data_IF_083172197310
#
_entry.id   IF_083172197310
#
_cell.length_a   1.000
_cell.length_b   1.000
_cell.length_c   1.000
_cell.angle_alpha   90.00
_cell.angle_beta   90.00
_cell.angle_gamma   90.00
#
_symmetry.space_group_name_H-M   'P 1'
#
loop_
_entity.id
_entity.type
_entity.pdbx_description
1 polymer ?
#
# COMPACT_ATOMS: atom_id res chain seq x y z
N UNK A 1 -23.43 -11.10 45.49
CA UNK A 1 -23.24 -11.51 44.39
C UNK A 1 -24.01 -12.51 44.20
N UNK A 2 -24.60 -12.19 42.39
CA UNK A 2 -26.26 -12.95 42.42
C UNK A 2 -25.71 -13.60 41.38
N UNK A 3 -24.54 -14.20 40.82
CA UNK A 3 -24.53 -15.31 39.95
C UNK A 3 -23.12 -16.30 40.14
N UNK A 4 -23.74 -17.55 39.83
CA UNK A 4 -22.95 -18.31 40.51
C UNK A 4 -21.62 -18.92 39.40
N UNK A 5 -21.43 -18.10 38.38
CA UNK A 5 -20.52 -17.70 37.08
C UNK A 5 -19.14 -16.93 37.34
N UNK A 6 -17.88 -16.95 37.85
CA UNK A 6 -17.19 -16.10 37.99
C UNK A 6 -16.52 -15.84 36.40
N UNK A 7 -16.43 -14.35 36.57
CA UNK A 7 -15.91 -13.78 35.15
C UNK A 7 -14.70 -12.52 35.61
N UNK A 8 -13.62 -12.76 34.69
CA UNK A 8 -12.58 -11.31 34.55
C UNK A 8 -13.02 -10.47 34.59
N UNK A 9 -13.07 -9.24 35.81
CA UNK A 9 -13.00 -7.88 35.44
C UNK A 9 -12.25 -7.40 34.66
N UNK A 10 -12.35 -5.97 34.46
CA UNK A 10 -12.02 -5.53 33.15
C UNK A 10 -11.20 -4.81 34.00
N UNK A 11 -10.04 -4.75 33.22
CA UNK A 11 -8.20 -4.19 33.81
C UNK A 11 -8.52 -3.00 33.24
N UNK A 12 -7.72 -2.20 33.51
CA UNK A 12 -6.80 -1.46 32.55
C UNK A 12 -5.76 -2.23 31.59
N UNK A 13 -5.81 -1.66 30.46
CA UNK A 13 -4.78 -2.24 29.20
C UNK A 13 -4.05 -1.24 28.65
N UNK A 14 -2.60 -1.14 29.11
CA UNK A 14 -1.47 -0.07 28.66
C UNK A 14 -1.56 -0.26 27.28
N UNK A 15 -1.14 0.72 26.60
CA UNK A 15 -0.19 0.62 25.51
C UNK A 15 0.99 0.13 25.23
N UNK A 16 1.25 -1.18 24.43
CA UNK A 16 3.17 -1.21 24.54
C UNK A 16 3.94 -0.30 24.49
N UNK A 17 4.71 0.04 24.89
CA UNK A 17 5.96 1.17 24.36
C UNK A 17 7.58 0.13 24.95
N UNK A 18 7.84 -0.42 23.66
CA UNK A 18 9.10 -1.34 23.63
C UNK A 18 10.37 -0.61 23.88
N UNK A 19 11.12 -0.89 24.60
CA UNK A 19 12.74 -0.01 25.40
C UNK A 19 13.40 -0.08 24.01
N UNK A 20 13.08 -1.57 22.77
CA UNK A 20 14.14 -1.19 21.56
C UNK A 20 13.19 -1.78 20.23
N UNK A 21 14.22 -0.92 18.78
CA UNK A 21 12.89 -1.25 17.78
C UNK A 21 13.23 -2.64 17.53
N UNK A 22 12.02 -3.13 17.24
CA UNK A 22 11.95 -4.39 16.12
C UNK A 22 12.96 -4.48 15.24
N UNK A 23 13.14 -3.52 14.72
CA UNK A 23 13.74 -3.84 13.25
C UNK A 23 15.01 -2.22 12.77
N UNK A 24 15.96 -2.73 12.84
CA UNK A 24 17.10 -1.41 13.03
C UNK A 24 17.00 -0.47 12.14
N UNK A 25 16.31 -0.79 10.79
CA UNK A 25 16.19 0.57 9.83
C UNK A 25 14.37 -0.13 9.28
N UNK A 26 14.24 0.88 8.93
CA UNK A 26 12.84 1.44 8.19
C UNK A 26 12.92 0.67 6.70
N UNK A 27 12.05 0.17 6.32
CA UNK A 27 11.72 -0.46 5.39
C UNK A 27 11.72 0.72 4.21
N UNK A 28 11.66 0.49 3.09
CA UNK A 28 12.18 1.70 2.01
C UNK A 28 10.75 1.35 1.08
N UNK A 29 10.12 1.87 0.86
CA UNK A 29 8.91 2.14 -0.35
C UNK A 29 9.58 1.27 -1.99
N UNK A 30 9.32 0.05 -2.11
CA UNK A 30 10.07 -0.39 -3.35
C UNK A 30 9.38 -0.29 -4.48
N UNK A 31 7.74 0.17 -4.10
CA UNK A 31 6.82 1.04 -5.33
C UNK A 31 7.58 2.24 -5.24
N UNK A 32 8.55 2.48 -5.85
CA UNK A 32 8.88 4.51 -6.52
C UNK A 32 8.13 4.57 -8.00
N UNK A 33 8.08 6.05 -8.11
CA UNK A 33 7.68 6.68 -9.64
C UNK A 33 8.28 5.67 -10.62
N UNK A 34 9.88 5.32 -10.80
CA UNK A 34 10.15 4.69 -11.77
C UNK A 34 10.16 3.24 -11.81
N UNK A 35 9.75 2.58 -10.38
CA UNK A 35 8.93 1.18 -10.92
C UNK A 35 7.51 0.99 -10.97
N UNK A 36 7.19 2.12 -10.77
CA UNK A 36 5.52 1.87 -11.07
C UNK A 36 5.27 2.49 -12.58
N UNK A 37 5.61 2.97 -13.53
CA UNK A 37 6.20 3.26 -14.51
C UNK A 37 7.20 2.77 -15.55
N UNK A 38 6.91 1.74 -16.31
CA UNK A 38 7.98 0.87 -16.92
C UNK A 38 8.05 1.40 -18.49
N UNK A 39 7.12 1.57 -19.18
CA UNK A 39 7.78 1.50 -20.61
C UNK A 39 6.28 2.05 -21.65
N UNK A 40 6.29 3.06 -22.19
CA UNK A 40 5.13 3.36 -23.42
C UNK A 40 4.90 2.20 -23.75
N UNK A 41 3.31 1.85 -24.25
CA UNK A 41 2.70 1.22 -25.07
C UNK A 41 3.22 2.08 -26.54
N UNK A 42 3.37 0.85 -27.56
CA UNK A 42 3.62 1.49 -28.67
C UNK A 42 3.04 0.92 -30.06
N UNK A 43 1.86 0.33 -29.25
CA UNK A 43 1.01 -0.36 -30.62
C UNK A 43 0.25 0.61 -30.95
N UNK A 44 -0.28 0.71 -32.74
CA UNK A 44 -0.91 1.34 -33.39
C UNK A 44 -2.53 1.73 -32.84
N UNK A 45 -2.25 1.37 -32.00
CA UNK A 45 -4.02 1.45 -31.49
C UNK A 45 -3.61 2.71 -30.04
N UNK A 46 -2.73 2.13 -29.56
CA UNK A 46 -2.15 3.45 -28.56
C UNK A 46 -1.72 4.31 -29.26
N UNK A 47 -0.38 4.68 -30.14
CA UNK A 47 -0.72 5.96 -30.90
C UNK A 47 -1.37 6.97 -31.78
N UNK A 48 -2.42 6.05 -32.09
CA UNK A 48 -3.85 6.70 -32.45
C UNK A 48 -4.29 7.52 -31.21
N UNK A 49 -4.22 6.85 -29.92
CA UNK A 49 -4.88 7.58 -28.45
C UNK A 49 -4.04 8.72 -28.37
N UNK A 50 -2.82 8.37 -28.45
CA UNK A 50 -1.73 9.77 -28.26
C UNK A 50 -2.41 10.80 -28.84
N UNK A 51 -2.82 10.43 -30.13
CA UNK A 51 -2.99 11.30 -30.97
C UNK A 51 -4.26 11.98 -31.23
N UNK A 52 -5.19 11.24 -31.05
CA UNK A 52 -6.81 11.38 -31.20
C UNK A 52 -7.70 12.76 -30.15
N UNK A 53 -7.18 11.80 -28.56
CA UNK A 53 -7.39 11.57 -27.37
C UNK A 53 -6.18 12.99 -26.44
N UNK A 54 -5.16 12.86 -27.04
CA UNK A 54 -3.63 13.59 -25.93
C UNK A 54 -4.06 12.57 -24.64
N UNK A 55 -3.94 11.27 -24.75
CA UNK A 55 -4.01 10.35 -23.90
C UNK A 55 -2.13 9.36 -23.57
N UNK A 56 -1.64 9.68 -22.79
CA UNK A 56 -0.60 8.55 -23.32
C UNK A 56 -0.55 7.62 -22.38
N UNK A 57 -0.02 6.13 -23.12
CA UNK A 57 -0.80 4.73 -22.78
C UNK A 57 0.58 4.14 -22.51
N UNK A 58 1.35 3.14 -21.11
CA UNK A 58 1.74 3.22 -20.85
C UNK A 58 1.84 1.44 -19.73
N UNK A 59 2.63 1.08 -19.95
CA UNK A 59 2.32 -0.21 -18.90
C UNK A 59 2.96 0.19 -17.43
N UNK A 60 2.53 -0.52 -16.42
CA UNK A 60 2.18 -0.25 -14.85
C UNK A 60 2.78 -1.21 -14.39
N UNK A 61 3.36 -1.17 -13.20
CA UNK A 61 3.38 -2.91 -12.16
C UNK A 61 1.71 -2.64 -11.66
N UNK A 62 1.68 -3.99 -11.63
CA UNK A 62 0.38 -4.55 -11.17
C UNK A 62 0.29 -4.03 -9.85
N UNK A 63 0.83 -3.61 -8.68
CA UNK A 63 0.29 -3.25 -7.46
C UNK A 63 -0.01 -1.91 -7.03
N UNK A 64 0.70 -1.08 -8.21
CA UNK A 64 0.09 0.60 -8.63
C UNK A 64 -1.26 0.72 -8.79
N UNK A 65 -2.08 1.56 -7.64
CA UNK A 65 -3.05 2.52 -7.73
C UNK A 65 -3.05 3.60 -8.57
N UNK A 66 -4.38 3.76 -8.73
CA UNK A 66 -4.70 5.35 -9.52
C UNK A 66 -4.99 6.26 -8.47
N UNK A 67 -5.02 6.49 -7.34
CA UNK A 67 -5.42 6.92 -6.50
C UNK A 67 -4.61 6.99 -5.26
#
# INVERSE_FOLDING_TARGET
RKSTKFHRPKTLVLQREPKYSRRSVPRVNKLDQYQILKYPLTTESAMKKIEDNNTLVFIVDTRASKS
#
